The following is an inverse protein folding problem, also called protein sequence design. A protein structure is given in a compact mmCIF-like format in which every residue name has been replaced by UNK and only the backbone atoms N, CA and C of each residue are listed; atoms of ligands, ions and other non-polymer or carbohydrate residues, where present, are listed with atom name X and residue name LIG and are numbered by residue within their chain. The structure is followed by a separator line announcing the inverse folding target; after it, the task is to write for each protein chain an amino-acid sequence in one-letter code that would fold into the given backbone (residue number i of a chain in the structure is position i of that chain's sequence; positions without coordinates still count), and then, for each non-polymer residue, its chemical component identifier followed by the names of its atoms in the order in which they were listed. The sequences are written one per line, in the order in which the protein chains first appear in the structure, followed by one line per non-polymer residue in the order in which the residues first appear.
data_IF_451903790551
#
_entry.id   IF_451903790551
#
_cell.length_a   1.000
_cell.length_b   1.000
_cell.length_c   1.000
_cell.angle_alpha   90.00
_cell.angle_beta   90.00
_cell.angle_gamma   90.00
#
_symmetry.space_group_name_H-M   'P 1'
#
loop_
_entity.id
_entity.type
_entity.pdbx_description
1 polymer ?
#
# COMPACT_ATOMS: atom_id res chain seq x y z
N UNK A 1 47.12 -41.80 -31.89
CA UNK A 1 46.56 -41.24 -32.60
C UNK A 1 44.61 -41.72 -32.28
N UNK A 2 43.77 -40.51 -32.34
CA UNK A 2 42.78 -40.76 -32.40
C UNK A 2 41.79 -41.25 -31.28
N UNK A 3 41.77 -40.81 -30.04
CA UNK A 3 40.40 -40.08 -29.70
C UNK A 3 39.06 -40.81 -28.94
N UNK A 4 38.92 -40.60 -27.75
CA UNK A 4 37.93 -40.80 -27.12
C UNK A 4 36.93 -39.33 -27.32
N UNK A 5 35.47 -39.58 -28.20
CA UNK A 5 34.64 -38.55 -27.91
C UNK A 5 33.68 -38.35 -26.72
N UNK A 6 33.93 -38.18 -25.74
CA UNK A 6 33.09 -37.83 -24.70
C UNK A 6 31.67 -37.15 -24.95
N UNK A 7 30.47 -38.16 -24.70
CA UNK A 7 29.18 -37.85 -24.71
C UNK A 7 28.60 -36.56 -23.56
N UNK A 8 29.14 -35.71 -23.74
CA UNK A 8 29.25 -34.64 -22.97
C UNK A 8 28.18 -32.96 -23.50
N UNK A 9 27.37 -33.43 -24.17
CA UNK A 9 26.68 -32.08 -24.92
C UNK A 9 25.24 -32.51 -25.03
N UNK A 10 24.63 -32.79 -24.10
CA UNK A 10 22.82 -32.85 -24.25
C UNK A 10 22.68 -32.34 -22.31
N UNK A 11 22.78 -32.26 -21.47
CA UNK A 11 22.83 -31.69 -19.99
C UNK A 11 22.91 -30.59 -19.45
N UNK A 12 23.04 -29.77 -20.49
CA UNK A 12 23.03 -27.95 -19.77
C UNK A 12 21.65 -27.22 -20.31
N UNK A 13 21.02 -28.04 -21.13
CA UNK A 13 19.68 -27.01 -21.41
C UNK A 13 18.46 -27.43 -20.21
N UNK A 14 18.49 -28.03 -19.49
CA UNK A 14 17.33 -28.52 -18.27
C UNK A 14 17.68 -27.45 -17.16
N UNK A 15 18.75 -27.02 -17.01
CA UNK A 15 19.10 -26.33 -15.25
C UNK A 15 18.32 -25.08 -15.39
N UNK A 16 17.96 -24.38 -16.62
CA UNK A 16 17.23 -23.42 -16.57
C UNK A 16 15.95 -23.20 -16.19
N UNK A 17 15.38 -23.90 -16.31
CA UNK A 17 13.95 -24.01 -16.35
C UNK A 17 13.16 -24.09 -14.74
N UNK A 18 13.83 -24.91 -13.60
CA UNK A 18 13.44 -25.10 -12.59
C UNK A 18 13.46 -24.35 -11.03
N UNK A 19 13.27 -22.70 -11.45
CA UNK A 19 13.77 -21.82 -10.31
C UNK A 19 12.54 -21.19 -10.95
N UNK A 20 10.61 -21.44 -11.00
CA UNK A 20 10.22 -20.49 -10.82
C UNK A 20 10.10 -20.18 -9.17
N UNK A 21 10.98 -19.33 -8.43
CA UNK A 21 10.55 -18.89 -7.29
C UNK A 21 9.07 -18.49 -6.93
N UNK A 22 8.71 -19.40 -6.38
CA UNK A 22 7.21 -19.39 -5.42
C UNK A 22 7.01 -17.70 -4.88
N UNK A 23 6.23 -17.15 -5.67
CA UNK A 23 5.96 -15.58 -5.35
C UNK A 23 5.97 -15.35 -3.84
N UNK A 24 6.77 -14.42 -3.26
CA UNK A 24 6.72 -14.61 -1.58
C UNK A 24 5.68 -14.39 -1.15
N UNK A 25 4.92 -14.81 -0.44
CA UNK A 25 3.15 -14.77 0.19
C UNK A 25 3.86 -14.02 1.84
N UNK A 26 2.61 -12.59 1.85
CA UNK A 26 3.00 -11.54 2.92
C UNK A 26 1.73 -12.54 3.21
N UNK A 27 1.65 -12.57 4.65
CA UNK A 27 0.57 -12.70 5.35
C UNK A 27 0.09 -10.99 6.81
N UNK A 28 -0.73 -10.35 6.05
CA UNK A 28 -0.68 -9.36 6.92
C UNK A 28 -1.50 -9.36 8.64
N UNK A 29 -1.41 -9.41 9.53
CA UNK A 29 -2.18 -9.35 10.99
C UNK A 29 -3.86 -9.10 10.18
N UNK A 30 -4.74 -9.73 11.69
CA UNK A 30 -6.11 -9.50 10.68
C UNK A 30 -6.41 -7.95 11.35
N UNK A 31 -6.02 -7.22 12.02
CA UNK A 31 -5.86 -5.90 12.10
C UNK A 31 -5.25 -5.16 10.42
N UNK A 32 -3.70 -5.38 10.21
CA UNK A 32 -4.10 -4.85 9.11
C UNK A 32 -4.97 -5.66 7.58
N UNK A 33 -5.08 -6.46 7.76
CA UNK A 33 -6.21 -7.18 6.80
C UNK A 33 -7.70 -5.93 6.85
N UNK A 34 -8.14 -6.17 7.86
CA UNK A 34 -8.98 -5.20 8.11
C UNK A 34 -9.23 -3.74 7.97
N UNK A 35 -8.17 -3.30 8.09
CA UNK A 35 -7.44 -1.92 6.98
C UNK A 35 -7.77 -2.16 5.60
N UNK A 36 -6.72 -3.05 5.39
CA UNK A 36 -6.54 -3.22 3.77
C UNK A 36 -8.44 -3.37 3.16
N UNK A 37 -8.99 -3.91 3.86
CA UNK A 37 -10.41 -4.45 2.94
C UNK A 37 -11.14 -2.46 2.85
N UNK A 38 -10.73 -1.74 4.09
CA UNK A 38 -11.39 -0.71 4.02
C UNK A 38 -11.21 -0.10 3.08
N UNK A 39 -9.59 -0.16 2.72
CA UNK A 39 -8.84 1.09 1.79
C UNK A 39 -9.65 0.57 0.39
N UNK A 40 -9.76 -0.56 0.25
CA UNK A 40 -9.80 -1.24 -1.27
C UNK A 40 -11.27 -1.28 -1.59
N UNK A 41 -12.31 -0.74 -0.48
CA UNK A 41 -13.52 -0.71 -0.73
C UNK A 41 -13.60 0.81 -0.58
N UNK A 42 -13.15 2.03 0.01
CA UNK A 42 -13.32 3.28 -0.33
C UNK A 42 -12.89 3.29 -1.81
N UNK A 43 -12.07 2.49 -3.11
CA UNK A 43 -11.79 2.73 -3.83
C UNK A 43 -13.72 2.81 -4.57
N UNK A 44 -14.20 2.07 -3.94
CA UNK A 44 -15.90 2.06 -4.84
C UNK A 44 -16.36 3.82 -4.79
N UNK A 45 -15.91 4.51 -4.03
CA UNK A 45 -15.86 5.86 -3.72
C UNK A 45 -15.74 6.91 -5.13
N UNK A 46 -15.03 6.42 -5.57
CA UNK A 46 -13.99 7.46 -6.20
C UNK A 46 -14.60 7.51 -8.06
N UNK A 47 -14.32 8.60 -8.82
CA UNK A 47 -15.21 8.84 -10.06
C UNK A 47 -13.66 7.97 -10.87
N UNK A 48 -13.10 8.32 -10.27
CA UNK A 48 -11.42 7.16 -11.14
C UNK A 48 -11.56 5.91 -10.63
N UNK A 49 -10.76 5.31 -11.54
CA UNK A 49 -10.18 3.92 -10.95
C UNK A 49 -8.64 4.09 -10.25
N UNK A 50 -8.40 3.85 -8.86
CA UNK A 50 -7.76 4.21 -8.07
C UNK A 50 -7.20 2.87 -7.64
N UNK A 51 -5.46 2.49 -7.77
CA UNK A 51 -4.84 1.14 -7.34
C UNK A 51 -4.15 1.29 -5.93
N UNK A 52 -4.34 0.59 -5.10
CA UNK A 52 -3.97 1.46 -3.68
C UNK A 52 -2.84 -0.19 -3.29
N UNK A 53 -1.78 0.56 -2.76
CA UNK A 53 -0.69 -0.38 -2.44
C UNK A 53 0.03 -0.04 -1.21
N UNK A 54 0.78 -1.02 -0.84
CA UNK A 54 1.17 -0.96 0.53
C UNK A 54 2.99 -0.44 -0.20
N UNK A 55 3.74 0.39 0.49
CA UNK A 55 5.20 0.28 -0.05
C UNK A 55 6.58 -0.04 1.01
N UNK A 56 7.56 -0.11 0.36
CA UNK A 56 8.51 0.04 0.99
C UNK A 56 8.62 -0.64 2.57
N UNK A 57 8.84 0.13 3.56
CA UNK A 57 8.81 -0.87 5.04
C UNK A 57 8.41 -1.70 5.04
N UNK A 58 7.13 -1.53 4.96
CA UNK A 58 6.00 -2.90 6.02
C UNK A 58 6.31 -3.79 4.65
N UNK A 59 6.42 -3.84 3.79
CA UNK A 59 6.80 -4.98 2.76
C UNK A 59 8.27 -5.95 2.98
N UNK A 60 8.85 -5.06 2.79
CA UNK A 60 10.23 -5.46 3.59
C UNK A 60 9.72 -6.72 4.78
N UNK A 61 9.43 -6.12 5.96
CA UNK A 61 9.67 -6.48 7.15
C UNK A 61 8.60 -7.56 7.36
N UNK A 62 6.91 -7.49 6.07
CA UNK A 62 6.64 -8.62 6.56
C UNK A 62 7.61 -9.60 5.78
N UNK A 63 8.30 -9.54 4.60
CA UNK A 63 8.71 -10.57 4.09
C UNK A 63 10.12 -10.84 5.04
N UNK A 64 10.08 -10.30 5.69
CA UNK A 64 11.71 -11.14 6.60
C UNK A 64 10.64 -11.71 8.01
N UNK A 65 9.42 -11.72 7.97
CA UNK A 65 9.41 -12.02 9.44
C UNK A 65 8.98 -11.01 10.41
N UNK A 66 8.89 -9.68 10.07
CA UNK A 66 9.60 -8.68 11.50
C UNK A 66 7.97 -8.36 11.62
N UNK A 67 7.85 -7.00 12.06
CA UNK A 67 6.52 -6.24 12.80
C UNK A 67 6.81 -4.96 11.96
N UNK A 68 5.83 -3.96 11.59
CA UNK A 68 6.28 -2.58 11.23
C UNK A 68 4.66 -2.18 11.85
N UNK A 69 4.78 -0.82 12.13
CA UNK A 69 4.04 0.10 12.89
C UNK A 69 3.48 1.32 11.97
N UNK A 70 4.29 1.80 11.08
CA UNK A 70 3.90 2.29 10.20
C UNK A 70 3.10 2.07 8.88
N UNK A 71 2.06 2.17 8.16
CA UNK A 71 1.79 1.89 6.63
C UNK A 71 2.15 2.82 5.77
N UNK A 72 2.86 3.04 4.72
CA UNK A 72 2.46 3.66 3.57
C UNK A 72 1.87 3.17 2.26
N UNK A 73 0.85 3.75 1.98
CA UNK A 73 0.12 3.80 1.13
C UNK A 73 0.22 4.60 0.15
N UNK A 74 0.76 3.64 -1.11
CA UNK A 74 0.93 4.53 -2.34
C UNK A 74 -0.12 4.50 -3.09
N UNK A 75 -0.36 5.84 -3.82
CA UNK A 75 -1.73 6.02 -4.57
C UNK A 75 -1.49 6.32 -6.05
N UNK A 76 -1.99 6.21 -7.26
CA UNK A 76 -1.44 6.54 -8.84
C UNK A 76 -2.64 7.49 -9.54
N UNK A 77 -3.57 7.66 -8.94
CA UNK A 77 -4.65 8.53 -9.35
C UNK A 77 -4.98 9.80 -8.93
N UNK A 78 -5.10 9.53 -7.12
CA UNK A 78 -5.28 10.33 -6.44
C UNK A 78 -4.57 11.03 -5.64
N UNK A 79 -4.25 12.66 -4.96
CA UNK A 79 -3.13 12.90 -4.07
C UNK A 79 -3.94 11.74 -2.73
N UNK A 80 -2.70 12.37 -1.83
CA UNK A 80 -3.40 11.57 -0.42
C UNK A 80 -4.24 12.10 0.74
N UNK A 81 -4.49 13.42 0.45
CA UNK A 81 -5.58 14.36 0.98
C UNK A 81 -6.83 13.98 0.64
N UNK A 82 -6.49 13.71 -0.87
CA UNK A 82 -8.28 13.55 -1.49
C UNK A 82 -8.80 12.34 -1.07
N UNK A 83 -8.00 11.36 -1.22
CA UNK A 83 -7.77 10.01 -0.56
C UNK A 83 -8.16 9.65 0.79
N UNK A 84 -7.97 10.11 1.55
CA UNK A 84 -7.88 10.49 2.81
C UNK A 84 -9.22 11.41 3.21
N UNK A 85 -9.77 11.95 2.49
CA UNK A 85 -11.15 12.42 2.54
C UNK A 85 -12.01 11.28 2.39
N UNK A 86 -11.95 10.64 1.35
CA UNK A 86 -12.86 9.75 0.76
C UNK A 86 -13.10 8.66 1.63
N UNK A 87 -11.57 8.12 2.65
CA UNK A 87 -11.16 7.39 3.73
C UNK A 87 -12.61 7.91 4.71
N UNK A 88 -12.55 8.94 5.10
CA UNK A 88 -13.41 9.49 5.46
C UNK A 88 -14.79 9.48 5.50
N UNK A 89 -14.92 9.83 4.35
CA UNK A 89 -16.34 9.75 4.07
C UNK A 89 -17.17 8.49 4.42
N UNK A 90 -16.46 7.44 3.63
CA UNK A 90 -16.72 5.99 3.77
C UNK A 90 -17.00 5.39 5.13
N UNK A 91 -16.65 6.04 6.01
CA UNK A 91 -15.92 5.16 7.08
C UNK A 91 -17.42 6.12 7.96
N UNK A 92 -17.75 6.87 7.84
CA UNK A 92 -18.96 7.86 8.15
C UNK A 92 -20.29 7.11 7.73
N UNK A 93 -20.46 6.66 6.70
CA UNK A 93 -21.08 5.90 5.92
C UNK A 93 -21.64 4.54 6.52
N UNK A 94 -20.70 4.01 7.10
CA UNK A 94 -20.74 2.94 7.46
C UNK A 94 -21.15 2.73 8.98
N UNK A 95 -21.00 3.99 9.85
CA UNK A 95 -21.50 4.10 11.27
C UNK A 95 -23.04 4.46 11.30
N UNK A 96 -23.06 5.37 10.55
CA UNK A 96 -24.86 5.56 9.81
C UNK A 96 -25.41 4.30 9.71
N UNK A 97 -25.39 3.50 9.07
CA UNK A 97 -25.95 1.95 8.78
C UNK A 97 -25.92 1.23 9.61
N UNK A 98 -24.98 1.18 11.13
CA UNK A 98 -25.11 0.43 11.88
C UNK A 98 -26.18 0.93 13.40
N UNK A 99 -25.83 2.66 13.40
CA UNK A 99 -27.24 3.09 14.42
C UNK A 99 -28.81 3.25 13.71
N UNK A 100 -28.88 2.63 12.55
CA UNK A 100 -30.37 2.43 12.11
C UNK A 100 -31.03 1.67 12.57
N UNK A 101 -30.26 0.38 13.30
CA UNK A 101 -30.97 -1.00 13.43
C UNK A 101 -31.08 -0.87 15.08
N UNK A 102 -30.36 -0.09 15.97
CA UNK A 102 -30.75 -0.62 17.32
C UNK A 102 -31.33 1.09 18.20
N UNK A 103 -32.92 1.06 17.80
CA UNK A 103 -33.17 1.92 18.68
C UNK A 103 -33.70 1.60 19.65
N UNK A 104 -33.52 1.14 20.83
CA UNK A 104 -33.45 1.33 21.69
C UNK A 104 -32.07 0.80 23.06
N UNK A 105 -31.55 1.50 23.41
CA UNK A 105 -31.28 1.60 25.11
C UNK A 105 -29.81 2.66 25.06
N UNK A 106 -30.11 3.68 25.31
CA UNK A 106 -29.02 4.62 26.04
C UNK A 106 -28.75 4.14 27.32
N UNK A 107 -27.73 3.53 27.87
CA UNK A 107 -26.93 3.19 28.75
C UNK A 107 -25.94 1.82 28.68
N UNK A 108 -24.48 2.12 28.62
CA UNK A 108 -23.34 1.72 29.34
C UNK A 108 -23.42 -0.04 28.84
N UNK A 109 -22.94 -0.60 27.97
CA UNK A 109 -22.00 -1.92 28.81
C UNK A 109 -21.30 -2.54 27.29
N UNK A 110 -20.09 -2.55 27.71
CA UNK A 110 -18.82 -3.51 27.56
C UNK A 110 -19.48 -4.96 26.75
N UNK A 111 -18.50 -4.98 25.61
CA UNK A 111 -18.27 -6.58 25.33
C UNK A 111 -19.24 -7.23 24.49
N UNK A 112 -19.85 -7.48 22.81
CA UNK A 112 -19.66 -8.18 22.36
C UNK A 112 -19.69 -7.52 20.42
N UNK A 113 -18.96 -7.88 19.85
CA UNK A 113 -18.91 -7.96 18.44
C UNK A 113 -18.27 -7.13 17.97
N UNK A 114 -16.84 -6.97 17.94
CA UNK A 114 -15.93 -6.55 17.09
C UNK A 114 -16.15 -5.66 15.93
N UNK A 115 -16.31 -4.28 15.93
CA UNK A 115 -16.03 -3.44 14.44
C UNK A 115 -15.63 -2.48 15.53
N UNK A 116 -14.09 -2.65 15.51
CA UNK A 116 -13.25 -1.29 16.20
C UNK A 116 -13.83 -0.13 16.44
N UNK A 117 -13.79 0.46 17.31
CA UNK A 117 -13.80 1.83 17.52
C UNK A 117 -12.85 2.91 16.07
N UNK A 118 -13.67 2.92 15.22
CA UNK A 118 -13.01 3.94 13.80
C UNK A 118 -12.81 5.98 14.43
N UNK A 119 -11.57 5.37 15.10
CA UNK A 119 -11.43 7.32 15.64
C UNK A 119 -10.48 7.97 14.26
N UNK A 120 -11.50 8.77 13.78
CA UNK A 120 -10.61 9.11 12.71
C UNK A 120 -9.74 10.31 13.15
N UNK A 121 -8.87 10.41 13.70
CA UNK A 121 -7.80 11.89 13.64
C UNK A 121 -7.70 12.30 12.73
N UNK A 122 -8.13 13.73 12.44
CA UNK A 122 -7.75 14.82 11.98
C UNK A 122 -6.78 14.80 10.82
N UNK A 123 -6.49 14.84 9.19
CA UNK A 123 -5.23 14.56 8.79
C UNK A 123 -4.88 16.30 9.07
N UNK A 124 -3.42 16.26 9.32
CA UNK A 124 -2.51 17.18 10.11
C UNK A 124 -2.30 18.44 8.91
N UNK A 125 -2.90 19.80 8.74
CA UNK A 125 -3.03 20.68 7.82
C UNK A 125 -1.26 21.35 8.08
N UNK A 126 -0.67 21.09 9.14
CA UNK A 126 0.40 22.08 8.90
C UNK A 126 1.94 21.17 8.30
N UNK A 127 1.64 19.92 7.95
CA UNK A 127 2.42 18.89 7.36
C UNK A 127 1.95 19.59 5.49
N UNK A 128 1.51 19.85 5.37
CA UNK A 128 0.73 19.79 3.89
C UNK A 128 0.85 21.10 2.88
N UNK A 129 1.61 21.52 3.23
CA UNK A 129 1.88 22.92 2.74
C UNK A 129 2.35 23.05 0.94
N UNK A 130 3.23 22.20 0.75
CA UNK A 130 3.98 21.49 -0.49
C UNK A 130 3.75 20.10 -1.02
N UNK A 131 3.22 19.28 -0.03
CA UNK A 131 3.30 17.71 -0.23
C UNK A 131 1.90 17.55 -0.20
N UNK A 132 1.46 16.95 -1.15
CA UNK A 132 0.21 16.10 -1.40
C UNK A 132 -0.34 14.49 -0.34
N UNK A 133 0.44 14.83 0.38
CA UNK A 133 0.61 13.82 1.03
C UNK A 133 -0.38 14.13 2.39
N UNK A 134 -1.17 12.81 2.86
CA UNK A 134 -1.52 12.91 4.67
C UNK A 134 -1.70 11.80 5.11
N UNK A 135 -1.61 12.04 6.53
CA UNK A 135 -1.45 10.97 7.46
C UNK A 135 -2.92 10.89 8.33
N UNK A 136 -3.54 9.69 8.54
CA UNK A 136 -4.85 9.04 8.86
C UNK A 136 -4.28 7.86 10.36
N UNK A 137 -4.89 7.77 11.23
CA UNK A 137 -5.07 7.09 12.31
C UNK A 137 -6.13 6.02 11.46
N UNK A 138 -6.43 5.07 11.51
CA UNK A 138 -7.57 4.31 11.39
C UNK A 138 -7.35 2.89 12.45
N UNK A 139 -8.36 2.80 13.22
CA UNK A 139 -8.12 2.04 14.69
C UNK A 139 -6.80 2.07 15.40
N UNK A 140 -5.62 1.19 15.53
CA UNK A 140 -4.89 1.38 15.71
C UNK A 140 -3.45 1.84 15.56
N UNK A 141 -3.60 2.09 13.81
CA UNK A 141 -2.92 1.69 12.64
C UNK A 141 -2.62 3.15 12.20
N UNK A 142 -1.59 3.84 11.98
CA UNK A 142 -0.98 4.85 11.47
C UNK A 142 -0.82 4.91 9.70
N UNK A 143 -1.49 5.28 9.07
CA UNK A 143 -1.15 5.39 7.61
C UNK A 143 -1.09 6.77 7.06
N UNK A 144 -0.31 6.69 6.29
CA UNK A 144 0.57 7.79 5.65
C UNK A 144 -0.28 7.01 4.04
N UNK A 145 -0.61 8.30 3.27
CA UNK A 145 -1.56 8.22 1.95
C UNK A 145 -0.32 8.84 1.07
N UNK A 146 0.54 8.69 0.66
CA UNK A 146 1.45 9.36 -0.59
C UNK A 146 1.54 8.89 -1.96
N UNK A 147 2.20 9.50 -2.63
CA UNK A 147 2.19 9.13 -4.19
C UNK A 147 2.59 9.02 -4.94
N UNK A 148 2.50 8.42 -6.05
CA UNK A 148 3.63 7.51 -6.85
C UNK A 148 4.56 8.67 -7.44
N UNK A 149 5.54 8.42 -7.04
CA UNK A 149 6.65 10.15 -7.78
C UNK A 149 7.11 9.16 -9.42
N UNK A 150 7.02 10.09 -10.52
CA UNK A 150 8.23 10.14 -11.29
C UNK A 150 9.65 10.12 -10.62
N UNK A 151 10.87 10.14 -11.86
CA UNK A 151 11.78 10.35 -11.69
C UNK A 151 11.96 12.45 -11.68
N UNK A 152 12.43 12.62 -11.08
CA UNK A 152 11.94 14.43 -11.11
C UNK A 152 12.45 15.43 -12.13
N UNK A 153 11.28 15.76 -12.44
CA UNK A 153 11.77 16.95 -13.78
C UNK A 153 12.17 18.44 -12.62
N UNK A 154 13.81 18.16 -12.32
CA UNK A 154 14.37 19.93 -11.95
C UNK A 154 14.82 20.35 -13.08
N UNK A 155 13.48 21.53 -13.17
CA UNK A 155 14.60 23.09 -13.74
C UNK A 155 16.03 23.45 -13.03
N UNK A 156 16.69 23.67 -13.72
CA UNK A 156 18.11 23.92 -13.58
C UNK A 156 17.40 25.29 -12.70
N UNK A 157 17.93 24.75 -10.77
CA UNK A 157 17.99 25.58 -9.90
C UNK A 157 16.85 25.59 -8.59
N UNK A 158 15.61 24.61 -8.90
CA UNK A 158 14.53 24.90 -8.06
C UNK A 158 14.27 22.67 -6.98
N UNK A 159 14.35 23.01 -6.22
CA UNK A 159 14.63 21.65 -5.54
C UNK A 159 13.05 21.20 -5.10
N UNK A 160 11.88 21.92 -5.85
CA UNK A 160 10.63 21.84 -6.27
C UNK A 160 10.12 21.69 -7.19
N UNK A 161 9.51 20.31 -7.74
CA UNK A 161 8.99 20.26 -9.02
C UNK A 161 7.69 21.18 -9.38
N UNK A 162 7.78 21.34 -10.91
CA UNK A 162 7.21 22.44 -11.10
C UNK A 162 5.62 21.91 -11.53
N UNK A 163 5.63 20.73 -11.59
CA UNK A 163 4.29 20.19 -11.82
C UNK A 163 3.93 18.53 -11.06
N UNK A 164 2.72 18.50 -10.70
CA UNK A 164 2.72 16.85 -10.11
C UNK A 164 2.54 15.97 -11.14
N UNK A 165 3.27 15.23 -11.85
CA UNK A 165 3.06 14.06 -12.33
C UNK A 165 2.90 12.66 -11.78
N UNK A 166 1.94 12.31 -11.86
CA UNK A 166 1.78 10.91 -10.82
C UNK A 166 3.12 9.82 -11.60
N UNK A 167 3.48 9.18 -11.05
CA UNK A 167 4.75 8.33 -11.26
C UNK A 167 3.94 6.95 -11.36
N UNK A 168 4.44 6.28 -12.63
CA UNK A 168 4.00 5.04 -12.35
C UNK A 168 4.62 3.85 -11.24
N UNK A 169 4.55 2.89 -10.57
CA UNK A 169 4.62 1.96 -9.97
C UNK A 169 5.87 1.63 -10.05
N UNK A 170 6.65 1.43 -11.41
CA UNK A 170 7.65 1.18 -11.77
C UNK A 170 8.99 2.37 -11.92
N UNK A 171 8.07 3.43 -11.83
CA UNK A 171 8.85 5.01 -11.72
C UNK A 171 9.30 5.39 -10.29
N UNK A 172 8.18 4.95 -9.78
CA UNK A 172 8.41 5.24 -8.26
C UNK A 172 9.47 4.18 -7.70
N UNK A 173 9.85 2.67 -8.07
CA UNK A 173 10.45 1.73 -7.57
C UNK A 173 12.03 2.49 -8.01
N UNK A 174 12.32 2.85 -9.44
CA UNK A 174 13.59 3.33 -9.74
C UNK A 174 14.28 4.58 -9.18
N UNK A 175 12.98 5.65 -8.77
CA UNK A 175 13.77 6.58 -7.84
C UNK A 175 14.28 6.43 -6.33
N UNK A 176 14.12 5.18 -5.82
CA UNK A 176 14.44 4.69 -4.53
C UNK A 176 15.46 4.58 -4.57
N UNK A 177 16.40 4.28 -3.39
CA UNK A 177 17.95 4.02 -3.07
C UNK A 177 18.04 2.83 -3.20
N UNK A 178 17.89 2.08 -2.88
CA UNK A 178 17.57 0.69 -1.72
C UNK A 178 16.55 -0.47 -2.44
N UNK A 179 16.52 -1.34 -3.40
CA UNK A 179 15.68 -2.33 -4.11
C UNK A 179 14.60 -2.87 -2.78
N UNK A 180 15.15 -3.26 -1.84
CA UNK A 180 14.09 -3.80 -0.47
C UNK A 180 13.47 -2.93 -0.44
N UNK A 181 13.51 -1.58 -0.29
CA UNK A 181 12.59 -0.33 0.08
C UNK A 181 11.66 -0.11 -1.79
N UNK A 182 11.84 -0.43 -2.51
CA UNK A 182 10.96 -0.30 -3.75
C UNK A 182 9.89 -0.97 -3.94
N UNK A 183 10.05 -2.27 -2.85
CA UNK A 183 8.81 -3.20 -3.29
C UNK A 183 7.19 -2.69 -2.51
N UNK A 184 6.23 -3.28 -3.37
CA UNK A 184 5.02 -2.53 -3.48
C UNK A 184 4.04 -3.89 -2.96
N UNK A 185 3.16 -3.79 -2.07
CA UNK A 185 2.06 -4.83 -1.57
C UNK A 185 0.52 -4.73 -2.39
N UNK A 186 0.28 -5.24 -3.36
CA UNK A 186 -1.21 -4.11 -4.16
C UNK A 186 -2.21 -5.19 -3.40
N UNK A 187 -2.96 -4.04 -2.50
CA UNK A 187 -3.86 -4.58 -2.15
C UNK A 187 -5.70 -4.99 -3.02
N UNK A 188 -5.36 -5.23 -4.04
CA UNK A 188 -6.50 -5.78 -4.82
C UNK A 188 -6.42 -7.04 -4.93
N UNK A 189 -5.08 -7.56 -5.69
CA UNK A 189 -4.39 -8.38 -5.92
C UNK A 189 -3.95 -9.59 -4.78
N UNK A 190 -3.59 -8.54 -3.57
CA UNK A 190 -3.22 -9.38 -2.61
C UNK A 190 -1.22 -9.94 -3.14
N UNK A 191 -0.62 -9.76 -4.32
CA UNK A 191 0.56 -9.77 -4.32
C UNK A 191 1.68 -8.86 -3.93
N UNK A 192 2.42 -9.34 -3.84
CA UNK A 192 4.04 -8.47 -3.74
C UNK A 192 4.64 -7.93 -5.39
N UNK A 193 4.50 -7.19 -5.84
CA UNK A 193 5.07 -6.00 -6.89
C UNK A 193 6.77 -5.46 -6.23
N UNK A 194 7.42 -6.02 -7.46
CA UNK A 194 8.58 -5.89 -7.57
C UNK A 194 9.61 -5.70 -9.15
N UNK A 195 9.95 -4.72 -9.58
CA UNK A 195 10.36 -4.28 -10.56
C UNK A 195 11.21 -4.20 -11.08
#
# INVERSE_FOLDING_TARGET
MTTCADDRLSNNENRHQSCLKERPQIHPTKEESSLFDILVGVCSLSEREVTVRVAGGWVRDKLLNSHSYDIDVSLDTLTGEAFASLVQKYLLSMENEKEGTDNNNKQEKNHAHTCSKVSVIKANPDKSKHLETATMKIDTIEVDFVNLRTAEIYEDNHRIPTSVVFGTPKEDAERRDFTVNSLFYNLHTREVEDW
#
